data_IF_336887859611
#
_entry.id   IF_336887859611
#
_cell.length_a   1.000
_cell.length_b   1.000
_cell.length_c   1.000
_cell.angle_alpha   90.00
_cell.angle_beta   90.00
_cell.angle_gamma   90.00
#
_symmetry.space_group_name_H-M   'P 1'
#
loop_
_entity.id
_entity.type
_entity.pdbx_description
1 polymer ?
#
# COMPACT_ATOMS: atom_id res chain seq x y z
N UNK A 1 25.28 -18.22 -42.74
CA UNK A 1 25.54 -17.03 -41.56
C UNK A 1 25.90 -15.54 -42.34
N UNK A 2 25.41 -14.31 -42.50
CA UNK A 2 25.89 -13.67 -43.30
C UNK A 2 25.97 -12.88 -42.34
N UNK A 3 27.47 -11.94 -41.59
CA UNK A 3 27.87 -11.26 -40.73
C UNK A 3 27.33 -10.29 -41.62
N UNK A 4 26.27 -8.74 -40.91
CA UNK A 4 25.84 -7.92 -40.56
C UNK A 4 26.85 -6.82 -39.88
N UNK A 5 28.37 -6.60 -40.66
CA UNK A 5 28.93 -5.37 -40.19
C UNK A 5 28.17 -4.19 -40.69
N UNK A 6 27.43 -3.83 -39.52
CA UNK A 6 27.09 -2.01 -39.38
C UNK A 6 27.81 -1.90 -39.14
N UNK A 7 28.72 -0.77 -40.15
CA UNK A 7 29.65 0.75 -39.41
C UNK A 7 28.69 1.37 -38.81
N UNK A 8 29.20 1.92 -37.61
CA UNK A 8 27.99 2.88 -36.26
C UNK A 8 28.01 4.48 -37.01
N UNK A 9 26.69 4.43 -38.02
CA UNK A 9 26.48 5.14 -38.80
C UNK A 9 26.09 6.39 -36.87
N UNK A 10 26.75 7.26 -36.61
CA UNK A 10 27.23 8.63 -36.17
C UNK A 10 25.86 9.41 -35.68
N UNK A 11 25.39 9.12 -34.65
CA UNK A 11 23.97 9.31 -34.67
C UNK A 11 24.29 11.78 -34.41
N UNK A 12 23.85 12.09 -35.28
CA UNK A 12 24.85 13.77 -35.49
C UNK A 12 23.55 14.35 -34.75
N UNK A 13 22.18 14.28 -34.55
CA UNK A 13 21.25 14.87 -33.65
C UNK A 13 20.40 13.35 -33.21
N UNK A 14 20.12 13.83 -31.94
CA UNK A 14 19.11 12.95 -31.17
C UNK A 14 18.95 14.23 -30.28
N UNK A 15 16.95 13.86 -30.65
CA UNK A 15 16.52 14.40 -29.87
C UNK A 15 15.51 14.12 -28.74
N UNK A 16 15.41 14.36 -27.65
CA UNK A 16 14.82 13.67 -27.01
C UNK A 16 13.80 14.08 -26.36
N UNK A 17 11.83 13.70 -26.58
CA UNK A 17 11.13 14.21 -25.60
C UNK A 17 10.42 13.54 -24.69
N UNK A 18 10.55 14.38 -23.25
CA UNK A 18 10.12 14.02 -22.08
C UNK A 18 9.01 13.92 -21.84
N UNK A 19 8.23 12.76 -21.37
CA UNK A 19 6.76 12.78 -21.67
C UNK A 19 6.45 11.90 -19.98
N UNK A 20 5.39 12.51 -19.25
CA UNK A 20 4.85 12.09 -18.11
C UNK A 20 3.97 12.81 -18.24
N UNK A 21 3.23 12.27 -16.94
CA UNK A 21 1.53 12.52 -16.11
C UNK A 21 1.99 14.28 -16.09
N UNK A 22 0.93 15.07 -16.45
CA UNK A 22 1.65 16.51 -16.47
C UNK A 22 0.71 17.13 -14.72
N UNK A 23 1.76 16.94 -14.12
CA UNK A 23 1.81 17.66 -12.49
C UNK A 23 3.36 18.04 -12.09
N UNK A 24 3.13 18.70 -11.13
CA UNK A 24 4.31 19.32 -10.83
C UNK A 24 4.35 18.61 -9.57
N UNK A 25 5.98 18.39 -8.92
CA UNK A 25 6.06 18.02 -7.61
C UNK A 25 6.26 19.28 -6.81
N UNK A 26 5.42 19.77 -6.35
CA UNK A 26 4.76 21.00 -5.69
C UNK A 26 5.33 20.76 -4.05
N UNK A 27 5.02 19.42 -3.24
CA UNK A 27 5.72 19.02 -2.16
C UNK A 27 7.30 19.33 -1.64
N UNK A 28 7.87 19.95 -0.11
CA UNK A 28 9.07 19.46 -0.40
C UNK A 28 9.21 19.19 1.28
N UNK A 29 10.43 18.65 1.76
CA UNK A 29 10.78 18.15 2.61
C UNK A 29 12.27 18.35 2.97
N UNK A 30 12.51 18.82 4.56
CA UNK A 30 13.97 19.22 4.72
C UNK A 30 13.85 19.00 6.08
N UNK A 31 15.31 18.47 6.31
CA UNK A 31 15.73 18.35 8.12
C UNK A 31 16.90 18.18 7.88
N UNK A 32 17.24 18.26 9.61
CA UNK A 32 19.31 18.27 9.81
C UNK A 32 19.68 17.08 9.16
N UNK A 33 19.20 15.78 8.88
CA UNK A 33 19.61 14.62 8.58
C UNK A 33 18.99 14.60 7.34
N UNK A 34 20.36 14.94 6.10
CA UNK A 34 20.71 14.75 4.60
C UNK A 34 20.05 13.21 4.15
N UNK A 35 20.13 12.38 4.81
CA UNK A 35 19.59 10.77 4.62
C UNK A 35 17.91 11.01 4.14
N UNK A 36 17.25 11.30 5.29
CA UNK A 36 15.97 11.60 4.80
C UNK A 36 15.08 12.63 4.07
N UNK A 37 16.24 13.77 3.67
CA UNK A 37 15.88 14.63 2.40
C UNK A 37 16.16 13.99 1.24
N UNK A 38 17.17 13.47 1.30
CA UNK A 38 17.50 12.71 -0.19
C UNK A 38 16.62 11.22 -0.44
N UNK A 39 15.53 10.36 0.87
CA UNK A 39 15.02 9.62 0.42
C UNK A 39 13.53 10.16 0.28
N UNK A 40 12.90 10.93 0.45
CA UNK A 40 12.21 11.88 0.26
C UNK A 40 12.14 11.89 -1.51
N UNK A 41 12.86 13.03 -1.76
CA UNK A 41 13.23 13.12 -3.13
C UNK A 41 13.28 11.99 -3.16
N UNK A 42 13.72 10.76 -3.56
CA UNK A 42 13.57 9.54 -4.32
C UNK A 42 12.23 9.41 -4.25
N UNK A 43 11.61 9.02 -3.12
CA UNK A 43 10.32 8.68 -3.54
C UNK A 43 9.37 9.59 -4.52
N UNK A 44 9.52 10.56 -4.13
CA UNK A 44 8.87 12.06 -4.76
C UNK A 44 9.07 11.25 -6.51
N UNK A 45 10.15 11.23 -6.70
CA UNK A 45 10.88 11.38 -8.11
C UNK A 45 10.29 9.73 -8.98
N UNK A 46 10.50 8.61 -7.71
CA UNK A 46 10.46 7.20 -7.96
C UNK A 46 8.54 7.48 -8.96
N UNK A 47 7.71 8.08 -7.94
CA UNK A 47 6.00 8.19 -8.05
C UNK A 47 6.09 9.32 -9.40
N UNK A 48 6.61 9.87 -9.42
CA UNK A 48 6.73 10.65 -10.58
C UNK A 48 6.94 9.91 -12.18
N UNK A 49 7.92 8.95 -11.97
CA UNK A 49 8.25 8.19 -13.14
C UNK A 49 7.32 7.04 -13.64
N UNK A 50 6.28 6.75 -12.37
CA UNK A 50 5.32 5.43 -12.60
C UNK A 50 4.26 6.58 -13.15
N UNK A 51 4.26 7.49 -13.24
CA UNK A 51 2.84 8.15 -13.33
C UNK A 51 2.77 8.25 -15.38
N UNK A 52 1.63 8.25 -15.76
CA UNK A 52 1.30 8.14 -17.30
C UNK A 52 0.09 9.18 -17.28
N UNK A 53 -0.83 7.93 -18.01
CA UNK A 53 -2.43 7.55 -18.35
C UNK A 53 -2.92 6.80 -16.64
N UNK A 54 -1.97 6.54 -15.86
CA UNK A 54 -2.05 5.83 -14.69
C UNK A 54 -0.85 5.42 -13.90
N UNK A 55 -1.26 5.43 -12.93
CA UNK A 55 0.07 5.04 -12.21
C UNK A 55 0.23 3.90 -12.06
N UNK A 56 1.20 3.10 -12.31
CA UNK A 56 2.17 2.15 -12.62
C UNK A 56 2.67 1.59 -11.53
N UNK A 57 3.04 0.00 -11.21
CA UNK A 57 4.10 -0.44 -10.34
C UNK A 57 5.71 -0.06 -10.80
N UNK A 58 5.96 -0.20 -12.12
CA UNK A 58 7.08 0.39 -12.31
C UNK A 58 7.29 0.23 -13.98
N UNK A 59 7.91 1.62 -14.66
CA UNK A 59 8.34 2.00 -16.20
C UNK A 59 8.84 1.06 -16.76
N UNK A 60 9.46 -0.23 -16.07
CA UNK A 60 10.37 -0.85 -16.67
C UNK A 60 10.09 -2.16 -17.53
N UNK A 61 9.07 -2.81 -16.79
CA UNK A 61 8.55 -4.47 -17.01
C UNK A 61 7.20 -4.34 -17.35
N UNK A 62 6.06 -3.97 -16.33
CA UNK A 62 4.86 -4.02 -16.46
C UNK A 62 3.96 -3.45 -17.45
N UNK A 63 4.45 -2.15 -16.36
CA UNK A 63 3.66 -0.72 -16.74
C UNK A 63 2.32 -0.58 -16.84
N UNK A 64 1.74 -1.38 -15.35
CA UNK A 64 0.79 -1.61 -15.41
C UNK A 64 -0.11 -1.01 -14.05
N UNK A 65 -1.35 -0.73 -13.56
CA UNK A 65 -2.10 -0.34 -12.47
C UNK A 65 -2.15 -1.21 -11.66
N UNK A 66 -1.15 -1.52 -11.27
CA UNK A 66 -1.34 -2.66 -10.04
C UNK A 66 -1.70 -2.10 -8.64
N UNK A 67 -3.09 -2.31 -8.20
CA UNK A 67 -3.79 -1.49 -7.27
C UNK A 67 -3.21 -1.59 -5.92
N UNK A 68 -2.32 -2.81 -5.51
CA UNK A 68 -1.73 -2.51 -4.59
C UNK A 68 -0.59 -1.93 -4.28
N UNK A 69 -0.12 -1.46 -4.91
CA UNK A 69 0.84 -0.44 -5.23
C UNK A 69 0.62 0.79 -5.59
N UNK A 70 -0.81 1.21 -5.83
CA UNK A 70 -1.31 2.35 -6.40
C UNK A 70 -1.97 3.00 -4.62
N UNK A 71 -2.28 2.18 -3.52
CA UNK A 71 -2.67 1.90 -2.21
C UNK A 71 -1.32 3.14 -1.62
N UNK A 72 0.06 2.83 -1.82
CA UNK A 72 0.89 3.78 -1.32
C UNK A 72 1.19 5.02 -2.13
N UNK A 73 1.00 4.58 -3.79
CA UNK A 73 1.01 5.97 -4.53
C UNK A 73 0.20 6.99 -4.37
N UNK A 74 -1.04 6.60 -3.50
CA UNK A 74 -2.08 7.79 -3.16
C UNK A 74 -1.60 8.73 -2.06
N UNK A 75 -0.92 7.95 -1.27
CA UNK A 75 -0.31 8.27 0.15
C UNK A 75 0.66 9.72 -0.46
N UNK A 76 1.90 9.28 -1.09
CA UNK A 76 2.88 9.70 -1.88
C UNK A 76 2.57 11.00 -2.65
N UNK A 77 1.41 10.84 -3.27
CA UNK A 77 0.92 11.56 -4.41
C UNK A 77 0.41 13.07 -3.39
N UNK A 78 -0.01 12.70 -2.43
CA UNK A 78 -0.58 14.51 -1.34
C UNK A 78 0.52 14.94 -1.21
N UNK A 79 1.43 14.57 -0.92
CA UNK A 79 1.98 15.21 -0.17
C UNK A 79 3.39 16.12 -1.08
N UNK A 80 3.63 14.95 -2.11
CA UNK A 80 4.75 15.71 -3.25
C UNK A 80 4.32 16.35 -4.38
N UNK A 81 3.13 16.21 -4.51
CA UNK A 81 2.59 16.73 -6.22
C UNK A 81 1.19 17.76 -5.55
N UNK A 82 1.30 18.40 -7.03
CA UNK A 82 0.21 19.53 -7.03
C UNK A 82 -1.15 19.04 -7.40
N UNK A 83 -2.58 19.62 -7.01
CA UNK A 83 -3.94 18.65 -6.85
C UNK A 83 -3.87 17.90 -8.22
N UNK A 84 -3.31 18.17 -9.63
CA UNK A 84 -3.58 17.59 -10.49
C UNK A 84 -3.20 16.14 -10.81
N UNK A 85 -2.15 15.97 -9.72
CA UNK A 85 -1.99 14.55 -9.45
C UNK A 85 -2.61 13.00 -8.98
N UNK A 86 -3.76 14.31 -8.29
CA UNK A 86 -4.91 13.33 -7.64
C UNK A 86 -5.83 12.52 -8.82
N UNK A 87 -5.94 13.46 -10.03
CA UNK A 87 -7.17 12.63 -11.00
C UNK A 87 -6.28 11.52 -11.62
N UNK A 88 -5.56 10.94 -11.63
CA UNK A 88 -5.21 9.81 -11.85
C UNK A 88 -5.52 8.86 -11.01
N UNK A 89 -5.66 8.61 -9.84
CA UNK A 89 -6.37 8.53 -8.48
C UNK A 89 -7.98 8.21 -8.49
N UNK A 90 -8.73 9.35 -9.38
CA UNK A 90 -10.19 8.85 -9.21
C UNK A 90 -10.13 8.25 -10.36
N UNK A 91 -9.68 8.39 -11.71
CA UNK A 91 -9.43 7.52 -13.26
C UNK A 91 -9.51 6.03 -12.50
N UNK A 92 -8.20 6.03 -11.77
CA UNK A 92 -7.88 4.40 -11.17
C UNK A 92 -9.32 3.67 -10.59
N UNK A 93 -9.73 4.32 -9.90
CA UNK A 93 -10.88 3.78 -9.01
C UNK A 93 -11.82 3.75 -9.60
N UNK A 94 -12.27 4.44 -10.68
CA UNK A 94 -13.29 4.24 -11.19
C UNK A 94 -12.84 3.06 -12.28
N UNK A 95 -11.51 2.91 -12.63
CA UNK A 95 -10.87 1.70 -13.58
C UNK A 95 -11.28 0.28 -13.08
N UNK A 96 -10.85 0.47 -12.01
CA UNK A 96 -10.52 -0.83 -11.01
C UNK A 96 -12.29 -1.59 -10.80
N UNK A 97 -13.46 -0.93 -10.16
CA UNK A 97 -14.51 -0.60 -10.11
C UNK A 97 -15.42 -1.32 -11.10
N UNK A 98 -15.16 -0.81 -12.29
CA UNK A 98 -15.92 -1.14 -14.10
C UNK A 98 -15.60 -2.14 -13.95
N UNK A 99 -13.83 -2.74 -13.93
CA UNK A 99 -13.54 -4.28 -14.30
C UNK A 99 -14.26 -5.12 -13.32
N UNK A 100 -14.85 -4.77 -12.32
CA UNK A 100 -15.49 -6.07 -11.37
C UNK A 100 -16.00 -6.88 -12.04
N UNK A 101 -15.92 -8.22 -11.86
CA UNK A 101 -16.60 -9.57 -13.13
C UNK A 101 -17.58 -9.59 -12.44
N UNK A 102 -18.19 -10.46 -12.77
CA UNK A 102 -19.54 -11.12 -13.08
C UNK A 102 -19.97 -11.57 -11.73
N UNK A 103 -18.86 -12.55 -11.32
CA UNK A 103 -18.92 -13.48 -10.02
C UNK A 103 -18.63 -12.14 -8.78
N UNK A 104 -18.31 -11.00 -8.66
CA UNK A 104 -17.95 -10.16 -7.96
C UNK A 104 -16.78 -9.54 -7.66
N UNK A 105 -15.84 -10.57 -8.04
CA UNK A 105 -14.36 -10.41 -7.51
C UNK A 105 -13.59 -9.29 -8.33
N UNK A 106 -12.58 -8.65 -7.45
CA UNK A 106 -11.85 -7.85 -8.14
C UNK A 106 -10.75 -8.06 -8.89
N UNK A 107 -9.81 -7.81 -9.71
CA UNK A 107 -8.19 -7.65 -9.63
C UNK A 107 -7.52 -7.09 -10.91
N UNK A 108 -6.58 -7.30 -10.46
CA UNK A 108 -4.98 -6.16 -10.87
C UNK A 108 -3.99 -7.29 -12.00
N UNK A 109 -3.59 -6.80 -12.73
CA UNK A 109 -3.50 -5.37 -12.99
C UNK A 109 -5.21 -4.50 -13.69
N UNK A 110 -5.71 -3.55 -14.04
CA UNK A 110 -6.64 -3.07 -14.96
C UNK A 110 -6.30 -1.42 -15.27
N UNK A 111 -6.93 -1.15 -16.38
CA UNK A 111 -7.09 -2.10 -17.46
C UNK A 111 -6.38 -2.95 -17.89
N UNK A 112 -6.53 -4.37 -18.14
CA UNK A 112 -5.80 -6.08 -17.80
C UNK A 112 -5.49 -6.25 -19.31
N UNK A 113 -3.93 -6.11 -19.08
CA UNK A 113 -3.68 -6.76 -20.76
C UNK A 113 -2.98 -8.10 -20.33
N UNK A 114 -1.87 -8.67 -20.09
CA UNK A 114 -1.47 -10.09 -20.34
C UNK A 114 -1.38 -10.30 -18.47
N UNK A 115 -2.39 -9.84 -18.15
CA UNK A 115 -2.18 -10.15 -15.98
C UNK A 115 -3.46 -9.66 -15.95
N UNK A 116 -4.26 -10.96 -15.24
CA UNK A 116 -5.70 -10.82 -14.41
C UNK A 116 -5.60 -11.30 -13.52
N UNK A 117 -4.61 -10.93 -12.37
CA UNK A 117 -4.49 -11.48 -11.13
C UNK A 117 -5.56 -11.29 -10.04
N UNK A 118 -6.25 -11.83 -9.41
CA UNK A 118 -6.81 -11.71 -8.05
C UNK A 118 -5.86 -12.04 -7.07
N UNK A 119 -5.47 -11.04 -6.44
CA UNK A 119 -4.70 -10.99 -5.20
C UNK A 119 -5.51 -10.61 -4.07
N UNK A 120 -6.39 -11.36 -3.28
CA UNK A 120 -7.05 -10.63 -2.27
C UNK A 120 -6.87 -9.38 -1.25
N UNK A 121 -5.98 -10.04 -0.94
CA UNK A 121 -5.02 -8.55 -0.27
C UNK A 121 -4.98 -7.79 -0.47
N UNK A 122 -4.36 -7.59 -1.48
CA UNK A 122 -4.30 -6.12 -2.37
C UNK A 122 -5.36 -5.63 -2.99
N UNK A 123 -6.42 -6.34 -3.19
CA UNK A 123 -8.26 -5.78 -3.34
C UNK A 123 -9.12 -5.15 -2.24
N UNK A 124 -8.38 -5.95 -1.13
CA UNK A 124 -8.90 -5.65 0.09
C UNK A 124 -8.03 -3.98 0.39
N UNK A 125 -6.90 -4.10 0.26
CA UNK A 125 -5.96 -2.67 0.66
C UNK A 125 -7.09 -1.65 0.18
N UNK A 126 -6.48 -1.75 -1.28
CA UNK A 126 -7.18 -0.87 -2.83
C UNK A 126 -8.33 -0.35 -2.26
N UNK A 127 -9.26 -1.21 -2.14
CA UNK A 127 -11.08 -0.55 -1.97
C UNK A 127 -11.16 0.01 0.12
N UNK A 128 -10.12 -0.42 0.56
CA UNK A 128 -10.52 -0.46 2.11
C UNK A 128 -9.34 1.30 2.43
N UNK A 129 -8.94 0.94 3.72
CA UNK A 129 -9.14 2.51 4.02
C UNK A 129 -7.64 3.53 3.65
N UNK A 130 -6.56 2.47 3.42
CA UNK A 130 -5.22 3.05 2.98
C UNK A 130 -5.82 3.16 1.22
N UNK A 131 -6.33 2.79 0.47
CA UNK A 131 -6.60 2.92 -0.91
C UNK A 131 -7.85 4.47 -1.07
N UNK A 132 -8.85 3.65 -1.27
CA UNK A 132 -10.51 4.33 -1.98
C UNK A 132 -10.25 5.52 -0.51
N UNK A 133 -10.23 5.18 0.70
CA UNK A 133 -10.87 6.14 1.78
C UNK A 133 -9.35 7.22 1.92
N UNK A 134 -8.29 6.67 1.95
CA UNK A 134 -7.20 7.38 1.45
C UNK A 134 -7.57 8.62 0.64
N UNK A 135 -8.03 8.61 -0.54
CA UNK A 135 -8.88 9.48 -2.13
C UNK A 135 -9.35 10.41 -1.18
N UNK A 136 -10.24 10.09 -0.96
CA UNK A 136 -11.85 10.57 -0.48
C UNK A 136 -10.91 11.57 0.73
N UNK A 137 -10.13 10.94 2.05
CA UNK A 137 -10.28 11.09 3.01
C UNK A 137 -9.30 12.36 2.82
N UNK A 138 -7.94 12.82 2.23
CA UNK A 138 -6.89 13.85 1.61
C UNK A 138 -7.61 14.44 0.53
N UNK A 139 -8.26 14.14 -0.34
CA UNK A 139 -8.88 14.92 -0.97
C UNK A 139 -10.21 16.18 -1.36
N UNK A 140 -11.00 15.53 0.14
CA UNK A 140 -12.80 15.76 0.30
C UNK A 140 -13.21 15.35 -1.14
N UNK A 141 -12.54 14.48 -2.33
CA UNK A 141 -13.50 14.66 -3.47
C UNK A 141 -14.63 13.18 -2.89
N UNK A 142 -15.68 13.49 -2.85
CA UNK A 142 -16.48 12.36 -2.39
C UNK A 142 -17.15 11.77 -3.87
N UNK A 143 -17.23 12.26 -4.94
CA UNK A 143 -17.76 11.80 -6.39
C UNK A 143 -18.03 10.82 -6.48
N UNK A 144 -16.43 10.02 -6.62
CA UNK A 144 -16.88 8.53 -6.60
C UNK A 144 -17.31 8.21 -5.76
N UNK A 145 -17.31 8.00 -5.08
CA UNK A 145 -18.22 7.26 -3.90
C UNK A 145 -19.30 7.31 -3.87
N UNK A 146 -20.70 7.31 -4.40
CA UNK A 146 -21.88 6.41 -4.86
C UNK A 146 -21.42 6.11 -6.08
N UNK A 147 -20.44 6.23 -6.77
CA UNK A 147 -20.57 4.99 -8.07
C UNK A 147 -19.83 3.87 -7.71
N UNK A 148 -18.84 3.59 -6.89
CA UNK A 148 -18.46 2.36 -6.57
C UNK A 148 -19.02 1.74 -5.26
N UNK A 149 -19.62 2.31 -4.67
CA UNK A 149 -20.47 1.54 -3.16
C UNK A 149 -20.86 0.48 -3.51
N UNK A 150 -22.11 0.24 -4.42
CA UNK A 150 -22.22 -1.16 -4.30
C UNK A 150 -21.59 -2.22 -4.71
N UNK A 151 -21.04 -1.80 -5.86
CA UNK A 151 -19.43 -3.02 -6.18
C UNK A 151 -18.73 -3.33 -5.21
N UNK A 152 -18.41 -2.17 -4.16
CA UNK A 152 -17.38 -2.64 -2.49
C UNK A 152 -18.18 -3.12 -1.96
N UNK A 153 -19.61 -2.76 -1.47
CA UNK A 153 -19.86 -3.74 -1.13
C UNK A 153 -20.57 -5.29 -1.66
N UNK A 154 -20.49 -5.18 -2.86
CA UNK A 154 -20.45 -6.61 -3.36
C UNK A 154 -19.46 -7.69 -2.98
N UNK A 155 -18.45 -6.72 -3.26
CA UNK A 155 -16.69 -7.35 -2.99
C UNK A 155 -16.75 -8.15 -1.88
N UNK A 156 -16.98 -6.84 -1.01
CA UNK A 156 -16.70 -7.61 0.73
C UNK A 156 -17.89 -8.23 1.50
N UNK A 157 -19.26 -8.25 0.92
CA UNK A 157 -19.92 -9.15 1.82
C UNK A 157 -20.84 -10.61 0.85
N UNK A 158 -20.30 -10.36 -0.52
CA UNK A 158 -20.80 -11.92 -1.25
C UNK A 158 -19.39 -12.31 -1.65
N UNK A 159 -18.71 -12.20 -1.69
CA UNK A 159 -17.30 -12.60 -2.65
C UNK A 159 -16.67 -13.19 -1.54
N UNK A 160 -16.55 -12.41 -0.16
CA UNK A 160 -15.51 -13.06 1.08
C UNK A 160 -16.57 -13.53 1.78
N UNK A 161 -16.01 -14.52 2.66
CA UNK A 161 -16.99 -15.61 3.69
C UNK A 161 -16.10 -15.20 5.25
N UNK A 162 -16.88 -15.23 6.23
CA UNK A 162 -16.49 -14.87 7.19
C UNK A 162 -17.01 -16.88 8.05
N UNK A 163 -16.40 -16.58 9.02
CA UNK A 163 -16.29 -18.34 9.38
C UNK A 163 -17.16 -18.49 10.78
N UNK A 164 -17.56 -19.20 11.98
CA UNK A 164 -18.57 -18.76 13.04
C UNK A 164 -18.14 -17.92 13.54
N UNK A 165 -17.20 -17.61 14.06
CA UNK A 165 -16.48 -16.57 15.07
C UNK A 165 -16.44 -15.02 14.38
N UNK A 166 -16.97 -15.11 12.92
CA UNK A 166 -17.23 -13.58 12.41
C UNK A 166 -15.77 -13.10 12.10
N UNK A 167 -14.89 -13.90 12.51
CA UNK A 167 -13.27 -13.46 11.25
C UNK A 167 -13.17 -13.91 10.05
N UNK A 168 -12.68 -13.52 9.00
CA UNK A 168 -12.72 -13.39 7.48
C UNK A 168 -12.00 -14.64 7.22
N UNK A 169 -12.78 -15.69 6.54
CA UNK A 169 -11.31 -16.60 5.91
C UNK A 169 -10.70 -16.12 4.70
N UNK A 170 -9.43 -16.92 4.53
CA UNK A 170 -8.27 -16.58 3.52
C UNK A 170 -9.47 -17.11 2.09
N UNK A 171 -8.87 -16.09 1.76
CA UNK A 171 -8.89 -16.43 -0.12
C UNK A 171 -7.74 -17.04 -0.96
N UNK A 172 -7.70 -17.76 -1.46
CA UNK A 172 -6.50 -18.44 -2.70
C UNK A 172 -6.48 -17.40 -3.67
N UNK A 173 -7.72 -16.76 -4.43
CA UNK A 173 -7.56 -15.87 -5.48
C UNK A 173 -6.70 -16.52 -6.79
N UNK A 174 -6.70 -15.87 -7.56
CA UNK A 174 -5.35 -16.51 -8.26
C UNK A 174 -4.35 -16.80 -7.89
N UNK A 175 -3.90 -16.06 -7.31
CA UNK A 175 -2.31 -15.50 -6.52
C UNK A 175 -2.96 -15.14 -4.70
N UNK A 176 -2.46 -16.28 -4.20
CA UNK A 176 -2.44 -15.58 -2.58
C UNK A 176 -0.80 -15.16 -2.52
N UNK A 177 -0.81 -14.19 -2.40
CA UNK A 177 -0.01 -12.93 -1.92
C UNK A 177 -0.51 -11.96 -1.15
N UNK A 178 0.55 -11.78 -0.43
CA UNK A 178 0.22 -11.12 0.80
C UNK A 178 1.69 -9.77 1.35
N UNK A 179 2.82 -10.12 0.59
CA UNK A 179 3.93 -9.58 0.33
C UNK A 179 4.77 -10.02 -0.44
N UNK A 180 6.32 -9.97 -0.40
CA UNK A 180 7.09 -10.89 -1.23
C UNK A 180 8.24 -11.00 0.27
N UNK A 181 8.87 -12.15 0.00
CA UNK A 181 9.42 -12.56 1.09
C UNK A 181 8.56 -13.79 1.77
N UNK A 182 9.40 -14.39 3.03
CA UNK A 182 9.16 -15.72 3.38
C UNK A 182 8.35 -15.13 4.66
N UNK A 183 8.12 -16.13 5.58
CA UNK A 183 7.25 -16.21 6.71
C UNK A 183 5.92 -15.13 6.61
N UNK A 184 5.31 -14.70 5.98
CA UNK A 184 4.06 -14.18 5.67
C UNK A 184 3.06 -15.16 6.42
N UNK A 185 1.86 -14.12 7.55
CA UNK A 185 1.45 -14.91 8.16
C UNK A 185 -0.23 -14.57 7.86
N UNK A 186 -0.45 -15.33 6.44
CA UNK A 186 -1.91 -14.30 5.64
C UNK A 186 -3.10 -14.45 6.63
N UNK A 187 -3.45 -15.52 7.15
CA UNK A 187 -4.43 -15.41 8.49
C UNK A 187 -4.44 -14.17 9.23
N UNK A 188 -3.74 -13.38 9.88
CA UNK A 188 -3.64 -12.24 10.65
C UNK A 188 -4.20 -10.82 9.54
N UNK A 189 -2.73 -11.15 8.74
CA UNK A 189 -3.25 -9.88 7.97
C UNK A 189 -4.38 -9.86 7.08
N UNK A 190 -5.12 -11.13 6.09
CA UNK A 190 -6.03 -11.56 5.61
C UNK A 190 -7.57 -10.65 6.82
N UNK A 191 -7.53 -10.57 7.90
CA UNK A 191 -8.25 -10.33 8.94
C UNK A 191 -8.15 -8.47 9.12
N UNK A 192 -6.72 -7.93 8.97
CA UNK A 192 -6.38 -7.04 9.38
C UNK A 192 -7.00 -6.28 7.93
N UNK A 193 -6.87 -6.54 7.08
CA UNK A 193 -7.04 -5.94 5.74
C UNK A 193 -8.80 -6.01 5.07
N UNK A 194 -9.18 -6.78 5.55
CA UNK A 194 -10.62 -7.24 6.04
C UNK A 194 -11.33 -5.87 6.83
N UNK A 195 -10.67 -6.01 7.83
CA UNK A 195 -11.07 -5.10 9.26
C UNK A 195 -10.73 -3.40 8.96
N UNK A 196 -10.21 -3.20 7.59
CA UNK A 196 -9.67 -1.77 7.42
C UNK A 196 -10.29 -1.41 6.09
N UNK A 197 -10.85 -2.61 5.52
CA UNK A 197 -11.78 -2.34 4.04
C UNK A 197 -13.18 -1.77 4.90
N UNK A 198 -13.70 -2.67 5.62
CA UNK A 198 -15.01 -2.51 6.28
C UNK A 198 -15.33 -0.99 7.15
N UNK A 199 -14.10 -0.60 7.67
CA UNK A 199 -13.83 0.36 7.90
C UNK A 199 -13.84 1.42 6.83
N UNK A 200 -13.29 1.38 6.26
CA UNK A 200 -13.95 2.69 4.49
C UNK A 200 -15.15 2.31 4.40
N UNK A 201 -15.89 1.41 3.82
CA UNK A 201 -16.85 1.10 3.66
C UNK A 201 -18.30 1.44 5.04
N UNK A 202 -17.80 1.29 5.95
CA UNK A 202 -18.86 1.60 7.02
C UNK A 202 -18.39 3.51 6.81
N UNK A 203 -17.51 4.14 6.63
CA UNK A 203 -17.29 5.21 6.85
C UNK A 203 -18.03 5.91 5.29
N UNK A 204 -17.96 5.17 4.03
CA UNK A 204 -18.86 5.64 2.97
C UNK A 204 -20.37 5.34 2.70
N UNK A 205 -20.94 4.73 3.96
CA UNK A 205 -22.11 4.00 3.87
C UNK A 205 -22.81 5.82 4.89
N UNK A 206 -22.01 6.27 5.59
CA UNK A 206 -22.62 7.54 6.63
C UNK A 206 -22.40 8.47 5.70
N UNK A 207 -21.17 8.29 4.40
CA UNK A 207 -21.25 9.44 3.87
C UNK A 207 -22.85 9.32 2.47
N UNK A 208 -22.70 8.64 2.19
CA UNK A 208 -24.15 8.22 1.67
C UNK A 208 -25.46 8.36 2.41
N UNK A 209 -25.58 8.60 4.03
CA UNK A 209 -26.94 8.34 4.33
C UNK A 209 -27.22 6.86 4.71
N UNK A 210 -26.77 6.07 4.33
CA UNK A 210 -27.19 4.74 4.44
C UNK A 210 -26.54 3.66 5.82
N UNK A 211 -27.23 4.47 6.30
CA UNK A 211 -27.42 3.99 8.19
C UNK A 211 -28.02 2.53 8.39
N UNK A 212 -28.83 2.00 7.78
CA UNK A 212 -28.24 0.49 7.96
C UNK A 212 -27.35 -0.15 7.31
N UNK A 213 -26.75 0.18 5.85
CA UNK A 213 -25.68 -0.55 6.33
C UNK A 213 -24.89 0.04 7.20
N UNK A 214 -24.45 1.29 7.66
CA UNK A 214 -23.42 1.54 8.01
C UNK A 214 -23.98 0.75 9.62
N UNK A 215 -24.82 0.12 10.34
CA UNK A 215 -25.20 -0.63 11.41
C UNK A 215 -24.34 -1.82 11.10
N UNK A 216 -24.94 -2.52 10.04
CA UNK A 216 -24.44 -3.94 9.44
C UNK A 216 -23.37 -4.03 9.42
N UNK A 217 -22.67 -3.34 8.83
CA UNK A 217 -20.75 -2.87 8.95
C UNK A 217 -20.43 -2.99 10.38
N UNK A 218 -20.73 -2.01 11.14
CA UNK A 218 -19.99 -2.19 12.43
C UNK A 218 -20.35 -3.08 13.47
N UNK A 219 -21.82 -4.09 13.30
CA UNK A 219 -22.04 -5.20 13.68
C UNK A 219 -20.76 -5.89 13.14
N UNK A 220 -20.50 -6.76 12.11
CA UNK A 220 -19.19 -7.30 11.70
C UNK A 220 -17.84 -6.41 12.46
N UNK A 221 -17.30 -5.53 12.30
CA UNK A 221 -16.43 -5.08 12.73
C UNK A 221 -16.24 -5.51 14.66
N UNK A 222 -17.23 -5.34 14.94
CA UNK A 222 -17.33 -5.56 16.37
C UNK A 222 -17.01 -7.11 16.72
N UNK A 223 -17.70 -8.29 15.71
CA UNK A 223 -18.03 -9.47 15.33
C UNK A 223 -15.95 -10.06 15.70
N UNK A 224 -15.37 -9.15 14.29
CA UNK A 224 -13.86 -9.27 14.43
C UNK A 224 -13.21 -8.97 15.46
N UNK A 225 -13.76 -7.86 15.92
CA UNK A 225 -12.61 -7.10 17.50
C UNK A 225 -12.61 -7.98 18.53
N UNK A 226 -14.05 -8.48 19.23
CA UNK A 226 -13.98 -9.60 20.10
C UNK A 226 -13.49 -10.98 19.23
N UNK A 227 -13.10 -10.88 18.76
CA UNK A 227 -12.78 -12.93 18.09
C UNK A 227 -11.42 -12.66 17.82
N UNK A 228 -10.73 -11.17 17.37
CA UNK A 228 -9.32 -11.45 16.81
C UNK A 228 -8.08 -11.72 18.00
N UNK A 229 -8.65 -11.51 18.97
CA UNK A 229 -7.17 -12.13 19.93
C UNK A 229 -7.52 -13.17 20.72
N UNK A 230 -8.80 -13.41 20.57
CA UNK A 230 -8.70 -15.02 21.06
C UNK A 230 -8.19 -16.08 20.38
N UNK A 231 -8.28 -15.54 18.67
CA UNK A 231 -7.76 -16.16 17.62
C UNK A 231 -6.51 -16.35 17.51
N UNK A 232 -5.62 -15.15 17.37
CA UNK A 232 -4.24 -15.10 16.75
C UNK A 232 -3.24 -14.37 18.16
N UNK A 233 -3.76 -13.70 19.67
CA UNK A 233 -2.94 -13.56 20.64
C UNK A 233 -2.67 -14.67 21.19
N UNK A 234 -0.98 -14.84 21.43
CA UNK A 234 0.04 -16.07 21.59
C UNK A 234 0.34 -15.93 22.90
N UNK A 235 -0.25 -13.85 23.17
CA UNK A 235 0.78 -13.74 24.82
C UNK A 235 1.43 -12.74 24.61
N UNK A 236 2.51 -13.16 23.10
CA UNK A 236 3.36 -11.97 23.09
C UNK A 236 3.66 -11.51 21.86
N UNK A 237 2.56 -12.31 20.35
CA UNK A 237 2.50 -12.00 19.10
C UNK A 237 0.99 -12.28 18.91
N UNK A 238 1.06 -11.56 17.44
CA UNK A 238 -0.21 -12.20 16.97
C UNK A 238 0.33 -13.44 15.90
N UNK A 239 -0.43 -14.04 15.68
CA UNK A 239 0.02 -15.48 14.76
C UNK A 239 -1.48 -16.38 14.60
N UNK A 240 -1.52 -17.10 13.43
CA UNK A 240 -2.64 -17.55 12.94
C UNK A 240 -2.35 -19.00 13.46
N UNK A 241 -2.89 -20.09 14.13
CA UNK A 241 -3.32 -21.31 14.41
C UNK A 241 -2.67 -21.89 13.17
N UNK A 242 -1.82 -22.67 13.69
CA UNK A 242 -1.15 -23.64 12.60
C UNK A 242 0.00 -23.04 11.59
N UNK A 243 0.25 -21.52 11.59
CA UNK A 243 1.22 -20.99 11.26
C UNK A 243 2.90 -21.32 11.65
N UNK A 244 3.49 -21.76 10.73
CA UNK A 244 5.06 -22.06 11.21
C UNK A 244 6.26 -21.37 10.76
N UNK A 245 5.89 -20.08 10.18
CA UNK A 245 6.87 -19.40 9.95
C UNK A 245 7.40 -18.79 10.76
N UNK A 246 8.82 -17.96 10.93
CA UNK A 246 8.68 -16.69 11.95
C UNK A 246 7.83 -15.72 12.57
N UNK A 247 7.87 -14.80 13.30
CA UNK A 247 7.33 -13.93 13.98
C UNK A 247 6.85 -13.28 12.33
N UNK A 248 5.61 -13.05 11.96
CA UNK A 248 5.85 -12.10 10.84
C UNK A 248 5.58 -10.60 11.29
N UNK A 249 6.53 -10.02 11.42
CA UNK A 249 6.91 -8.16 11.81
C UNK A 249 5.48 -7.42 10.99
N UNK A 250 4.84 -7.93 9.52
CA UNK A 250 3.98 -7.51 9.27
C UNK A 250 2.46 -7.79 9.59
N UNK A 251 2.32 -8.73 10.30
CA UNK A 251 1.08 -9.14 10.86
C UNK A 251 0.78 -8.20 11.92
N UNK A 252 1.89 -8.04 13.03
CA UNK A 252 2.13 -7.29 14.08
C UNK A 252 1.65 -5.43 13.56
N UNK A 253 2.42 -5.70 12.78
CA UNK A 253 2.08 -4.46 12.30
C UNK A 253 0.63 -3.50 11.99
N UNK A 254 0.21 -4.56 10.90
CA UNK A 254 -0.92 -4.47 10.44
C UNK A 254 -2.38 -4.91 11.46
N UNK A 255 -1.87 -5.51 12.70
CA UNK A 255 -2.56 -5.63 14.11
C UNK A 255 -3.16 -4.34 15.09
N UNK A 256 -1.70 -3.01 14.31
CA UNK A 256 -1.27 -2.51 15.01
C UNK A 256 -2.17 -0.67 14.82
N UNK A 257 -1.60 -0.90 13.46
CA UNK A 257 -2.14 0.02 12.38
C UNK A 257 -4.14 0.12 11.78
N UNK A 258 -4.36 -1.12 11.93
CA UNK A 258 -5.72 -1.59 11.83
C UNK A 258 -7.26 -0.79 13.08
N UNK A 259 -5.74 -0.80 14.39
CA UNK A 259 -6.64 -0.93 15.40
C UNK A 259 -7.41 -2.22 16.13
N UNK A 260 -6.90 -3.33 15.56
CA UNK A 260 -7.45 -4.60 16.27
C UNK A 260 -6.52 -4.64 17.33
N UNK A 261 -5.13 -4.18 17.40
CA UNK A 261 -4.01 -4.96 18.66
C UNK A 261 -4.24 -3.30 20.17
N UNK A 262 -4.91 -3.78 21.16
CA UNK A 262 -4.96 -2.47 21.81
C UNK A 262 -3.59 -2.71 22.41
N UNK A 263 -2.83 -0.92 23.52
CA UNK A 263 -2.26 -0.16 23.62
C UNK A 263 -1.69 -1.60 24.81
N UNK A 264 -2.27 -2.25 25.53
CA UNK A 264 -1.37 -3.02 26.79
C UNK A 264 -0.62 -4.03 25.69
N UNK A 265 -0.45 -4.40 24.63
CA UNK A 265 -0.07 -5.08 23.58
C UNK A 265 1.57 -4.68 23.08
N UNK A 266 0.98 -3.08 22.89
CA UNK A 266 2.42 -2.47 22.41
C UNK A 266 3.58 -2.55 22.90
N UNK A 267 4.03 -2.63 23.91
CA UNK A 267 5.35 -3.13 24.23
C UNK A 267 6.28 -4.90 24.19
N UNK A 268 4.89 -5.45 23.63
CA UNK A 268 5.04 -6.74 23.33
C UNK A 268 5.10 -6.92 21.92
N UNK A 269 4.80 -6.30 20.90
CA UNK A 269 4.80 -6.07 19.67
C UNK A 269 6.04 -4.94 19.53
N UNK A 270 6.03 -3.98 19.67
CA UNK A 270 7.61 -3.18 19.72
C UNK A 270 8.80 -3.99 19.92
N UNK A 271 8.98 -5.07 20.27
CA UNK A 271 9.91 -6.14 20.89
C UNK A 271 10.06 -7.03 19.41
N UNK A 272 9.03 -7.67 19.09
CA UNK A 272 9.08 -8.28 17.88
C UNK A 272 9.71 -7.25 16.45
N UNK A 273 9.11 -6.02 16.39
CA UNK A 273 9.08 -5.27 15.19
C UNK A 273 10.75 -4.86 15.40
N UNK A 274 11.28 -4.58 16.58
CA UNK A 274 12.53 -4.21 16.66
C UNK A 274 13.25 -5.71 16.26
N UNK A 275 12.92 -6.74 16.36
CA UNK A 275 13.88 -8.01 16.28
C UNK A 275 13.56 -8.45 14.94
N UNK A 276 12.48 -8.46 14.34
CA UNK A 276 11.98 -9.09 13.01
C UNK A 276 12.35 -8.05 11.54
N UNK A 277 12.28 -8.35 10.78
CA UNK A 277 12.58 -7.85 9.05
C UNK A 277 12.20 -8.37 8.07
N UNK A 278 11.05 -8.54 8.18
CA UNK A 278 10.67 -9.48 6.88
C UNK A 278 9.95 -9.01 5.86
N UNK A 279 9.43 -7.76 6.44
CA UNK A 279 8.91 -6.70 4.97
C UNK A 279 9.61 -6.24 3.78
N UNK A 280 8.55 -6.33 2.97
CA UNK A 280 9.33 -6.02 1.60
C UNK A 280 9.43 -4.32 1.86
N UNK A 281 10.37 -3.52 1.07
CA UNK A 281 9.48 -2.12 0.54
C UNK A 281 8.20 -1.65 0.63
N UNK A 282 6.97 -2.52 0.24
CA UNK A 282 5.93 -2.56 0.27
C UNK A 282 5.27 -2.25 1.75
N UNK A 283 5.32 -3.26 2.56
CA UNK A 283 4.87 -3.59 3.95
C UNK A 283 5.74 -2.49 4.43
N UNK A 284 6.69 -2.00 4.42
CA UNK A 284 7.73 -1.55 5.33
C UNK A 284 7.23 -0.15 5.92
N UNK A 285 5.86 0.58 5.06
CA UNK A 285 5.21 1.72 5.72
C UNK A 285 4.61 1.33 6.60
N UNK A 286 3.39 0.38 6.88
CA UNK A 286 3.08 -0.27 7.79
C UNK A 286 4.29 -0.91 8.93
N UNK A 287 4.86 -1.25 8.97
CA UNK A 287 6.29 -1.35 9.94
C UNK A 287 5.98 0.03 10.85
N UNK A 288 6.94 1.00 9.59
CA UNK A 288 6.78 2.10 10.35
C UNK A 288 6.02 3.02 10.89
N UNK A 289 4.86 2.79 10.28
CA UNK A 289 3.61 3.55 10.88
C UNK A 289 3.33 3.07 12.25
N UNK A 290 3.05 1.68 12.31
CA UNK A 290 2.78 1.03 13.60
C UNK A 290 3.98 1.30 14.95
N UNK A 291 5.07 1.48 14.52
CA UNK A 291 6.23 1.80 15.56
C UNK A 291 5.63 3.41 15.95
N UNK A 292 5.78 4.49 14.80
CA UNK A 292 4.93 5.68 15.16
C UNK A 292 4.17 5.67 15.91
N UNK A 293 2.91 5.06 15.60
CA UNK A 293 1.58 5.13 16.71
C UNK A 293 1.65 4.10 17.65
N UNK A 294 2.36 3.19 17.96
CA UNK A 294 3.47 2.61 19.41
C UNK A 294 3.72 3.79 20.30
N UNK A 295 4.48 4.74 19.69
CA UNK A 295 5.11 5.81 20.82
C UNK A 295 6.98 5.41 20.42
N UNK A 296 7.44 5.24 19.61
CA UNK A 296 8.59 4.52 19.49
C UNK A 296 9.59 5.34 18.01
N UNK A 297 8.96 6.65 17.98
CA UNK A 297 9.62 7.66 16.65
C UNK A 297 11.20 7.97 16.15
N UNK A 298 12.28 7.46 17.57
CA UNK A 298 13.35 7.32 17.12
C UNK A 298 13.74 6.19 16.69
N UNK A 299 13.07 5.18 17.21
CA UNK A 299 12.90 3.28 16.44
C UNK A 299 12.81 3.46 15.11
N UNK A 300 11.75 4.06 14.72
CA UNK A 300 10.71 4.27 13.16
C UNK A 300 12.24 4.93 12.21
N UNK A 301 12.48 5.95 12.89
CA UNK A 301 13.47 6.61 11.63
C UNK A 301 15.07 6.19 11.67
N UNK A 302 15.52 5.08 12.24
CA UNK A 302 16.73 4.26 12.63
C UNK A 302 16.16 3.12 11.89
N UNK A 303 15.45 2.32 12.14
CA UNK A 303 14.75 1.30 10.92
C UNK A 303 14.70 2.25 10.13
N UNK A 304 13.83 3.19 9.66
CA UNK A 304 13.47 3.63 7.96
C UNK A 304 15.54 3.81 7.56
N UNK A 305 16.43 4.16 8.11
CA UNK A 305 17.68 4.36 7.85
C UNK A 305 18.33 3.25 7.29
N UNK A 306 18.43 2.41 8.47
CA UNK A 306 18.58 1.09 8.16
C UNK A 306 18.44 0.52 6.75
N UNK A 307 16.92 0.37 6.94
CA UNK A 307 16.33 -0.52 5.69
C UNK A 307 16.54 0.29 4.33
N UNK A 308 16.31 1.02 4.01
CA UNK A 308 17.09 1.94 2.51
C UNK A 308 18.22 2.40 2.33
N UNK A 309 18.98 2.88 3.44
CA UNK A 309 20.21 2.82 3.36
C UNK A 309 21.08 2.37 2.00
N UNK A 310 20.59 1.06 2.21
CA UNK A 310 20.80 0.33 0.56
C UNK A 310 20.84 0.76 -1.16
N UNK A 311 19.20 1.39 -0.98
CA UNK A 311 19.05 2.01 -2.03
C UNK A 311 19.53 3.30 -2.60
N UNK A 312 19.78 3.91 -1.43
CA UNK A 312 20.53 5.30 -1.52
C UNK A 312 21.75 5.43 -1.63
N UNK A 313 22.35 4.04 -1.57
CA UNK A 313 24.37 4.12 -1.43
C UNK A 313 24.56 3.81 -3.14
N UNK A 314 23.37 3.25 -3.89
CA UNK A 314 23.59 3.30 -5.49
C UNK A 314 23.32 4.48 -6.33
N UNK A 315 24.25 5.43 -5.96
CA UNK A 315 24.95 7.15 -6.75
C UNK A 315 24.33 7.32 -8.36
N UNK A 316 24.12 5.95 -8.55
CA UNK A 316 23.56 5.62 -10.13
C UNK A 316 22.24 5.74 -10.63
N UNK A 317 21.67 5.21 -8.88
CA UNK A 317 20.47 5.61 -9.39
C UNK A 317 19.39 6.36 -8.76
N UNK A 318 18.62 7.67 -9.52
CA UNK A 318 17.61 8.11 -8.51
C UNK A 318 16.43 7.85 -7.65
N UNK A 319 16.10 6.54 -7.68
CA UNK A 319 14.59 6.09 -7.71
C UNK A 319 14.78 5.12 -6.72
N UNK A 320 13.57 4.44 -5.92
CA UNK A 320 13.41 3.44 -5.26
C UNK A 320 13.65 2.10 -6.00
N UNK A 321 13.96 1.14 -5.65
CA UNK A 321 13.63 -0.56 -6.31
C UNK A 321 12.66 -1.31 -5.62
N UNK A 322 12.15 -2.53 -5.87
CA UNK A 322 10.67 -3.21 -5.74
C UNK A 322 10.99 -3.79 -4.54
N UNK A 323 12.40 -4.53 -4.40
CA UNK A 323 13.00 -5.36 -3.84
C UNK A 323 14.02 -4.41 -2.35
N UNK A 324 14.48 -5.22 -1.24
CA UNK A 324 15.32 -4.43 -0.52
C UNK A 324 17.21 -4.47 -1.38
N UNK A 325 17.11 -4.60 -2.26
CA UNK A 325 18.28 -4.39 -3.58
C UNK A 325 18.10 -5.11 -5.13
N UNK A 326 18.82 -5.46 -5.59
CA UNK A 326 18.36 -4.99 -7.37
C UNK A 326 19.00 -6.70 -7.95
N UNK A 327 18.11 -6.87 -8.52
CA UNK A 327 17.84 -8.99 -9.29
C UNK A 327 17.97 -9.37 -8.24
N UNK A 328 18.69 -10.43 -7.94
CA UNK A 328 18.41 -11.54 -7.33
C UNK A 328 18.47 -11.77 -5.67
N UNK A 329 19.06 -10.33 -5.43
CA UNK A 329 19.10 -9.65 -4.03
C UNK A 329 17.76 -9.23 -3.87
N UNK A 330 17.31 -8.64 -4.58
CA UNK A 330 15.34 -8.66 -3.94
C UNK A 330 14.50 -9.50 -3.82
N UNK A 331 13.57 -9.39 -3.39
CA UNK A 331 12.55 -10.63 -3.65
C UNK A 331 11.69 -9.55 -4.38
N UNK A 332 11.01 -10.52 -5.44
CA UNK A 332 10.21 -9.73 -6.30
C UNK A 332 10.81 -9.75 -7.65
N UNK A 333 10.58 -9.18 -9.07
CA UNK A 333 11.58 -8.58 -10.11
C UNK A 333 12.36 -8.21 -9.61
N UNK A 334 13.13 -7.20 -9.04
CA UNK A 334 14.16 -6.84 -8.84
C UNK A 334 14.37 -5.28 -9.70
N UNK A 335 13.11 -4.80 -9.69
CA UNK A 335 12.52 -3.55 -10.70
C UNK A 335 13.38 -2.34 -9.96
N UNK A 336 14.04 -1.06 -10.55
CA UNK A 336 14.92 -0.01 -10.05
C UNK A 336 14.01 1.12 -9.87
N UNK A 337 12.66 1.01 -10.19
CA UNK A 337 11.86 2.68 -10.11
C UNK A 337 10.38 1.39 -9.98
N UNK A 338 10.12 1.66 -8.76
CA UNK A 338 8.96 0.65 -8.22
C UNK A 338 8.34 2.24 -6.64
N UNK A 339 7.57 2.38 -7.35
CA UNK A 339 7.40 3.45 -6.24
C UNK A 339 6.17 3.15 -4.83
N UNK A 340 5.53 2.49 -4.86
CA UNK A 340 5.46 1.13 -3.36
C UNK A 340 6.35 1.08 -2.66
N UNK A 341 7.66 1.51 -2.98
CA UNK A 341 8.70 1.54 -1.63
C UNK A 341 8.81 2.83 -1.46
N UNK A 342 7.94 4.05 -1.92
CA UNK A 342 7.95 5.29 -1.42
C UNK A 342 7.34 6.24 0.17
N UNK A 343 6.80 4.72 0.75
CA UNK A 343 6.19 4.89 2.19
C UNK A 343 6.62 6.32 3.08
N UNK A 344 7.67 5.63 3.04
CA UNK A 344 8.87 6.65 3.57
C UNK A 344 8.45 8.28 3.40
N UNK A 345 7.95 8.60 2.52
CA UNK A 345 7.64 10.34 1.98
C UNK A 345 6.75 10.53 2.76
N UNK A 346 5.39 9.98 2.66
CA UNK A 346 4.35 9.75 3.42
C UNK A 346 4.24 9.93 4.95
N UNK A 347 5.67 9.03 5.66
CA UNK A 347 5.38 8.81 6.71
C UNK A 347 6.40 10.12 7.44
N UNK A 348 7.58 10.60 6.67
CA UNK A 348 8.12 11.76 7.26
C UNK A 348 7.24 13.31 7.00
N UNK A 349 6.46 13.25 6.04
CA UNK A 349 5.49 14.16 5.68
C UNK A 349 4.69 13.99 7.04
N UNK A 350 3.75 12.70 7.90
CA UNK A 350 2.67 13.26 8.32
C UNK A 350 3.02 13.03 9.84
N UNK A 351 4.69 12.16 9.96
CA UNK A 351 4.94 11.52 11.38
C UNK A 351 5.95 12.89 11.73
N UNK A 352 6.46 13.08 10.89
CA UNK A 352 8.24 13.78 11.45
C UNK A 352 7.69 15.17 11.54
N UNK A 353 6.97 15.66 9.71
CA UNK A 353 6.17 17.18 10.05
C UNK A 353 5.38 17.59 10.63
N UNK A 354 4.16 16.92 11.05
CA UNK A 354 2.91 16.91 11.85
C UNK A 354 1.84 16.84 10.60
N UNK A 355 2.21 16.82 9.39
CA UNK A 355 1.19 17.00 8.56
C UNK A 355 0.13 16.26 8.25
N UNK A 356 -1.30 16.27 9.04
CA UNK A 356 -2.29 14.61 8.51
C UNK A 356 -3.63 15.35 8.93
N UNK A 357 -4.55 15.05 8.20
CA UNK A 357 -5.97 15.47 7.91
C UNK A 357 -6.51 15.13 9.01
N UNK A 358 -7.32 16.00 9.82
CA UNK A 358 -8.07 15.78 11.25
C UNK A 358 -9.35 15.70 10.62
N UNK A 359 -9.86 16.02 9.64
CA UNK A 359 -10.76 16.23 8.72
C UNK A 359 -11.14 15.89 7.02
N UNK A 360 -11.89 15.38 6.03
CA UNK A 360 -11.57 15.34 4.46
C UNK A 360 -11.16 16.58 4.35
N UNK A 361 -10.21 16.57 3.37
CA UNK A 361 -9.45 17.97 2.71
C UNK A 361 -8.76 18.96 3.72
N UNK A 362 -7.91 18.46 4.54
CA UNK A 362 -7.15 18.96 5.73
C UNK A 362 -7.96 20.31 6.11
N UNK A 363 -8.82 20.11 6.55
CA UNK A 363 -10.03 21.12 6.98
C UNK A 363 -9.63 20.52 8.65
#
# INVERSE_FOLDING_TARGET
MRSITSSPRALRCGKYRETGFNTDLAGSFHCDDPFYDELWQRSARTLYITMRDNYMDCPDRERAQWWGDEVNELGEAFYALSPSGQKLAVKGIHELMNWQREDGTLYSPVPAGNWDKELPLQMLASIGWYGFYTQYYYSADSSFVPVIYDRMRRYLHEVWQVDKSGLVMERQGAWSWGDWGEHVDMGVLTNCWYYLALKAERAFALQLGKDKDADEISRMMRSIERCFDTKFWTGSAYRSPGYKGETDDRSQAMAVVSGLASKDKYPALTKVLKKEYHASPYMEKYVLEALFQMGEPTFALERMKQRYTRMLDYAEYTTLFEGWGIGAEGFGGGTINHAWSGGPLTLLSQKVCGIEPTSPGFR
#
